data_IF_841789789539
#
_entry.id   IF_841789789539
#
_cell.length_a   1.000
_cell.length_b   1.000
_cell.length_c   1.000
_cell.angle_alpha   90.00
_cell.angle_beta   90.00
_cell.angle_gamma   90.00
#
_symmetry.space_group_name_H-M   'P 1'
#
loop_
_entity.id
_entity.type
_entity.pdbx_description
1 polymer ?
#
# COMPACT_ATOMS: atom_id res chain seq x y z
N UNK A 1 35.98 23.50 12.21
CA UNK A 1 36.34 23.06 11.28
C UNK A 1 34.85 21.39 11.04
N UNK A 2 34.74 21.92 10.16
CA UNK A 2 33.86 21.15 9.57
C UNK A 2 33.80 19.47 9.49
N UNK A 3 33.03 18.68 9.39
CA UNK A 3 31.23 18.60 9.08
C UNK A 3 31.04 17.04 8.68
N UNK A 4 29.79 16.63 9.16
CA UNK A 4 28.64 15.55 8.58
C UNK A 4 29.23 14.21 8.80
N UNK A 5 28.01 13.52 9.51
CA UNK A 5 27.17 12.91 8.71
C UNK A 5 25.98 12.16 9.31
N UNK A 6 24.76 11.76 9.32
CA UNK A 6 23.73 11.17 10.14
C UNK A 6 23.49 10.25 8.84
N UNK A 7 23.19 9.13 9.83
CA UNK A 7 21.73 8.36 8.71
C UNK A 7 21.11 7.34 9.17
N UNK A 8 19.65 6.97 9.75
CA UNK A 8 18.85 6.80 10.52
C UNK A 8 17.34 6.88 9.14
N UNK A 9 16.83 5.73 8.72
CA UNK A 9 15.46 5.36 8.00
C UNK A 9 14.12 5.38 8.79
N UNK A 10 13.11 5.74 8.60
CA UNK A 10 11.82 5.52 9.59
C UNK A 10 10.62 5.85 8.20
N UNK A 11 10.17 4.68 8.19
CA UNK A 11 9.06 4.45 7.41
C UNK A 11 7.45 4.68 8.90
N UNK A 12 7.01 5.95 8.49
CA UNK A 12 5.44 6.22 9.21
C UNK A 12 4.44 6.63 7.99
N UNK A 13 3.43 5.90 7.57
CA UNK A 13 2.34 6.45 7.38
C UNK A 13 1.81 7.51 8.08
N UNK A 14 1.80 8.73 7.81
CA UNK A 14 0.80 9.85 7.91
C UNK A 14 0.95 10.74 9.44
N UNK A 15 1.71 10.39 10.22
CA UNK A 15 1.88 10.71 11.76
C UNK A 15 3.12 10.68 11.61
N UNK A 16 3.80 12.31 11.77
CA UNK A 16 5.40 12.17 11.94
C UNK A 16 4.81 12.42 13.95
N UNK A 17 5.40 11.58 14.52
CA UNK A 17 5.98 11.58 16.46
C UNK A 17 7.25 12.43 16.01
N UNK A 18 7.13 14.03 16.18
CA UNK A 18 8.53 14.64 16.28
C UNK A 18 8.86 14.66 17.89
N UNK A 19 9.43 14.28 18.22
CA UNK A 19 10.81 14.10 20.13
C UNK A 19 11.73 15.76 19.20
N UNK A 20 11.57 17.06 19.55
CA UNK A 20 12.34 17.87 18.79
C UNK A 20 13.03 18.54 20.36
N UNK A 21 14.04 18.69 19.92
CA UNK A 21 15.05 19.80 20.94
C UNK A 21 14.89 21.16 20.42
N UNK A 22 14.34 22.29 21.08
CA UNK A 22 14.11 23.42 20.86
C UNK A 22 15.10 23.92 20.44
N UNK A 23 15.60 25.03 19.59
CA UNK A 23 16.05 26.05 19.52
C UNK A 23 15.32 27.42 20.13
N UNK A 24 16.76 28.28 21.14
CA UNK A 24 16.27 28.92 21.70
C UNK A 24 15.22 29.64 21.34
N UNK A 25 14.25 29.88 22.45
CA UNK A 25 13.77 30.99 21.97
C UNK A 25 13.51 31.77 23.73
N UNK A 26 13.80 32.91 23.68
CA UNK A 26 14.49 33.14 25.39
C UNK A 26 12.84 33.19 26.41
N UNK A 27 12.73 31.73 26.49
CA UNK A 27 11.93 31.27 27.89
C UNK A 27 13.62 31.47 28.91
N UNK A 28 13.51 32.25 30.02
CA UNK A 28 14.09 32.18 30.87
C UNK A 28 14.17 31.30 32.13
N UNK A 29 14.93 31.11 32.81
CA UNK A 29 15.16 30.06 33.80
C UNK A 29 13.75 29.86 35.00
N UNK A 30 13.19 28.87 34.87
CA UNK A 30 12.15 28.39 36.05
C UNK A 30 13.02 28.14 37.52
N UNK A 31 12.09 28.39 38.56
CA UNK A 31 12.50 28.44 39.55
C UNK A 31 11.80 27.46 40.81
N UNK A 32 12.43 26.43 41.58
CA UNK A 32 11.77 25.76 42.52
C UNK A 32 12.44 26.59 43.86
N UNK A 33 11.04 26.97 44.59
CA UNK A 33 11.10 27.48 46.03
C UNK A 33 11.29 26.10 46.89
N UNK A 34 12.65 25.81 47.18
CA UNK A 34 12.57 25.15 48.47
C UNK A 34 11.87 25.81 49.94
N UNK A 35 11.43 25.35 50.06
CA UNK A 35 10.52 25.77 51.50
C UNK A 35 12.00 25.26 52.59
N UNK A 36 11.47 26.58 53.74
CA UNK A 36 12.30 26.08 55.37
C UNK A 36 12.48 24.89 55.75
N UNK A 37 11.48 24.38 55.11
CA UNK A 37 10.79 23.39 56.11
C UNK A 37 11.89 22.12 55.65
N UNK A 38 12.40 21.91 54.45
CA UNK A 38 13.17 20.97 54.15
C UNK A 38 14.80 21.12 54.30
N UNK A 39 15.12 22.39 55.21
CA UNK A 39 16.42 22.93 55.19
C UNK A 39 16.57 22.54 56.83
N UNK A 40 15.90 22.53 57.51
CA UNK A 40 15.73 22.28 59.02
C UNK A 40 16.10 20.92 59.19
N UNK A 41 15.85 19.98 58.36
CA UNK A 41 16.28 18.38 58.65
C UNK A 41 17.80 18.09 58.41
N UNK A 42 18.50 19.11 58.15
CA UNK A 42 19.72 18.59 58.18
C UNK A 42 20.68 19.93 58.68
N UNK A 43 20.36 20.67 59.73
CA UNK A 43 20.79 21.71 60.28
C UNK A 43 20.77 21.58 61.71
N UNK A 44 21.90 20.34 62.18
CA UNK A 44 22.21 19.95 63.71
C UNK A 44 23.56 19.39 63.04
N UNK A 45 24.82 19.68 63.01
CA UNK A 45 25.74 19.86 63.56
C UNK A 45 27.13 21.28 62.65
N UNK A 46 27.57 21.82 63.67
CA UNK A 46 28.80 22.60 63.68
C UNK A 46 29.16 23.53 62.64
N UNK A 47 29.80 24.66 62.65
CA UNK A 47 30.73 25.56 62.43
C UNK A 47 31.36 26.06 61.15
N UNK A 48 30.75 27.03 60.70
CA UNK A 48 31.94 28.47 60.25
C UNK A 48 31.79 28.53 58.63
N UNK A 49 31.74 29.79 57.99
CA UNK A 49 32.12 30.41 56.71
C UNK A 49 31.04 30.34 55.75
N UNK A 50 31.17 31.37 55.07
CA UNK A 50 30.37 32.40 54.10
C UNK A 50 29.19 32.04 53.65
N UNK A 51 28.02 32.76 53.88
CA UNK A 51 26.73 32.38 52.68
C UNK A 51 26.53 31.75 51.21
N UNK A 52 26.53 30.56 51.45
CA UNK A 52 25.94 29.63 50.71
C UNK A 52 24.98 30.52 49.35
N UNK A 53 25.54 31.24 47.76
CA UNK A 53 24.91 31.26 46.72
C UNK A 53 23.29 30.68 46.38
N UNK A 54 22.56 30.37 46.44
CA UNK A 54 21.28 29.95 45.68
C UNK A 54 21.80 29.44 44.79
N UNK A 55 21.97 27.92 44.54
CA UNK A 55 22.64 27.28 43.32
C UNK A 55 20.79 26.65 42.90
N UNK A 56 20.33 27.67 41.73
CA UNK A 56 19.32 27.46 41.09
C UNK A 56 19.42 26.35 40.11
N UNK A 57 18.99 25.39 39.52
CA UNK A 57 19.47 24.29 39.03
C UNK A 57 18.34 24.04 37.97
N UNK A 58 18.46 25.10 36.29
CA UNK A 58 17.76 25.05 35.68
C UNK A 58 16.95 23.96 35.20
N UNK A 59 15.72 23.50 35.16
CA UNK A 59 15.61 22.23 34.51
C UNK A 59 14.75 23.10 32.86
N UNK A 60 15.04 22.29 31.76
CA UNK A 60 14.92 22.79 30.80
C UNK A 60 12.66 22.05 30.57
N UNK A 61 12.17 22.92 30.42
CA UNK A 61 10.47 21.90 30.09
C UNK A 61 10.33 21.11 28.87
N UNK A 62 10.24 19.95 28.81
CA UNK A 62 9.87 18.90 27.99
C UNK A 62 8.22 18.47 27.49
N UNK A 63 7.81 18.37 26.64
CA UNK A 63 6.74 18.71 25.84
C UNK A 63 7.31 17.39 24.04
N UNK A 64 5.64 16.89 24.30
CA UNK A 64 5.57 15.52 23.00
C UNK A 64 4.73 16.02 22.81
N UNK A 65 4.94 16.74 21.14
CA UNK A 65 3.76 16.95 19.98
C UNK A 65 3.53 16.00 19.09
N UNK A 66 2.42 15.63 18.80
CA UNK A 66 2.06 14.57 17.30
C UNK A 66 1.05 15.12 17.05
N UNK A 67 0.94 15.54 15.74
CA UNK A 67 0.16 15.65 14.38
C UNK A 67 -0.01 15.05 13.22
N UNK A 68 -0.70 14.94 12.27
CA UNK A 68 -0.78 14.60 11.56
C UNK A 68 -0.30 15.96 10.06
N UNK A 69 1.17 14.77 9.58
CA UNK A 69 1.83 15.88 8.17
C UNK A 69 0.60 16.96 7.44
N UNK A 70 -0.75 15.82 7.27
CA UNK A 70 -1.92 16.63 5.93
C UNK A 70 -2.67 17.25 6.61
N UNK A 71 -3.48 18.24 6.38
CA UNK A 71 -4.83 18.77 6.78
C UNK A 71 -5.73 18.91 5.55
N UNK A 72 -7.09 18.21 6.25
CA UNK A 72 -7.91 18.09 5.28
C UNK A 72 -8.57 19.26 5.57
N UNK A 73 -9.13 20.12 4.48
CA UNK A 73 -10.54 20.81 4.52
C UNK A 73 -11.76 19.91 4.91
N UNK A 74 -12.61 20.46 5.68
CA UNK A 74 -14.12 20.31 5.94
C UNK A 74 -13.88 19.02 6.92
N UNK A 75 -12.76 18.45 7.74
CA UNK A 75 -12.20 17.99 8.92
C UNK A 75 -11.80 18.22 10.24
N UNK A 76 -12.22 17.46 11.11
CA UNK A 76 -11.22 18.02 12.30
C UNK A 76 -9.71 17.72 12.60
N UNK A 77 -9.11 18.23 12.29
CA UNK A 77 -7.51 18.40 12.58
C UNK A 77 -7.28 17.94 14.13
N UNK A 78 -6.70 16.77 14.54
CA UNK A 78 -6.63 16.53 15.61
C UNK A 78 -5.14 16.16 15.97
N UNK A 79 -4.39 16.95 16.66
CA UNK A 79 -3.60 17.15 17.36
C UNK A 79 -2.82 16.69 19.07
N UNK A 80 -2.21 16.00 19.34
CA UNK A 80 -1.81 15.29 20.77
C UNK A 80 -0.92 16.35 21.52
N UNK A 81 -1.10 16.63 22.62
CA UNK A 81 -0.14 17.30 23.49
C UNK A 81 -0.14 17.05 24.35
N UNK A 82 1.15 15.77 24.61
CA UNK A 82 1.90 15.80 26.12
C UNK A 82 2.56 16.32 26.64
N UNK A 83 2.38 16.78 28.13
CA UNK A 83 3.58 17.65 28.65
C UNK A 83 4.24 16.69 29.97
N UNK A 84 5.28 16.85 29.28
CA UNK A 84 6.58 15.32 30.38
C UNK A 84 7.14 16.02 31.33
N UNK A 85 7.19 15.34 32.41
CA UNK A 85 7.86 15.59 34.05
C UNK A 85 9.34 16.25 33.46
N UNK A 86 10.02 16.81 33.93
CA UNK A 86 9.48 18.22 35.52
C UNK A 86 8.58 18.85 35.27
N UNK A 87 8.36 19.49 33.68
CA UNK A 87 7.32 20.58 33.17
C UNK A 87 6.08 20.87 34.38
N UNK A 88 5.61 21.93 34.70
CA UNK A 88 4.34 22.07 35.33
C UNK A 88 3.04 21.96 34.55
N UNK A 89 1.64 22.24 34.70
CA UNK A 89 1.01 22.15 33.91
C UNK A 89 0.60 23.39 33.29
N UNK A 90 0.56 23.23 31.63
CA UNK A 90 0.25 24.62 30.82
C UNK A 90 -1.15 24.75 30.12
N UNK A 91 -1.14 26.12 30.18
CA UNK A 91 -2.41 26.08 29.13
C UNK A 91 -2.11 26.24 28.14
N UNK A 92 -1.95 25.58 26.92
CA UNK A 92 -1.88 25.42 25.77
C UNK A 92 -2.67 26.01 24.84
N UNK A 93 -2.28 26.91 23.64
CA UNK A 93 -3.05 27.68 22.65
C UNK A 93 -2.51 26.80 21.26
N UNK A 94 -3.28 26.24 21.10
CA UNK A 94 -3.03 25.33 19.45
C UNK A 94 -4.07 26.64 18.40
N UNK A 95 -2.65 27.41 17.36
CA UNK A 95 -3.23 27.72 16.33
C UNK A 95 -3.13 27.40 15.08
N UNK A 96 -3.89 27.20 14.15
CA UNK A 96 -3.92 27.01 12.78
C UNK A 96 -3.99 28.47 11.81
N UNK A 97 -3.09 28.32 10.50
CA UNK A 97 -2.80 29.21 9.96
C UNK A 97 -2.90 28.61 8.67
N UNK A 98 -3.68 29.06 7.15
CA UNK A 98 -3.69 28.99 5.89
C UNK A 98 -2.88 30.11 5.37
N UNK A 99 -1.53 30.34 4.54
CA UNK A 99 -1.14 31.18 4.21
C UNK A 99 -0.85 32.37 4.59
N UNK A 100 -0.57 32.19 6.33
CA UNK A 100 -0.05 33.55 7.38
C UNK A 100 -1.48 33.94 7.62
N UNK A 101 -3.18 33.60 7.65
CA UNK A 101 -4.27 33.91 7.75
C UNK A 101 -4.82 32.93 8.55
N UNK A 102 -5.39 33.35 10.11
CA UNK A 102 -5.60 32.22 11.04
C UNK A 102 -7.12 31.80 10.66
N UNK A 103 -6.68 30.31 10.33
CA UNK A 103 -8.06 29.25 10.60
C UNK A 103 -8.90 29.40 11.64
N UNK A 104 -8.17 28.83 12.74
CA UNK A 104 -9.12 28.52 13.96
C UNK A 104 -8.29 28.55 15.28
N UNK A 105 -8.49 28.58 16.30
CA UNK A 105 -7.69 28.34 17.61
C UNK A 105 -8.44 27.59 18.49
N UNK A 106 -7.08 26.91 19.07
CA UNK A 106 -7.89 25.64 20.23
C UNK A 106 -7.31 26.61 21.38
N UNK A 107 -7.74 26.52 22.44
CA UNK A 107 -7.46 26.46 24.04
C UNK A 107 -7.59 25.56 24.69
N UNK A 108 -6.51 24.59 25.83
CA UNK A 108 -6.71 23.88 26.73
C UNK A 108 -5.59 23.49 27.69
N UNK A 109 -6.12 23.43 28.60
CA UNK A 109 -5.42 22.90 29.82
C UNK A 109 -4.74 21.63 29.81
N UNK A 110 -3.49 21.68 29.92
CA UNK A 110 -2.78 20.26 29.67
C UNK A 110 -1.92 20.10 30.97
N UNK A 111 -2.52 18.80 31.81
CA UNK A 111 -2.11 17.96 33.12
C UNK A 111 -0.55 17.54 33.21
N UNK A 112 0.19 17.20 33.76
CA UNK A 112 1.47 16.71 33.57
C UNK A 112 1.23 15.83 33.35
N UNK A 113 2.14 15.01 32.41
CA UNK A 113 2.28 13.35 32.19
C UNK A 113 1.12 12.56 31.82
N UNK A 114 -0.28 13.82 31.31
CA UNK A 114 -1.57 13.32 30.44
C UNK A 114 -1.77 14.24 29.84
N UNK A 115 -1.82 13.10 28.22
CA UNK A 115 -1.89 13.22 26.61
C UNK A 115 -2.88 13.90 26.47
N UNK A 116 -3.01 15.44 25.78
CA UNK A 116 -4.61 16.06 25.78
C UNK A 116 -4.63 15.99 24.10
N UNK A 117 -6.12 15.72 24.02
CA UNK A 117 -6.38 15.58 22.22
C UNK A 117 -6.81 17.21 21.95
N UNK A 118 -6.25 18.07 21.17
CA UNK A 118 -6.89 19.33 20.32
C UNK A 118 -7.37 19.04 19.17
N UNK A 119 -8.39 19.51 19.08
CA UNK A 119 -9.22 19.37 18.12
C UNK A 119 -9.99 20.55 17.36
N UNK A 120 -8.78 20.87 16.25
CA UNK A 120 -9.31 22.31 15.29
C UNK A 120 -10.47 22.43 14.22
N UNK A 121 -10.89 22.56 13.95
CA UNK A 121 -12.17 22.64 12.56
C UNK A 121 -11.40 23.04 11.89
N UNK A 122 -11.40 22.81 10.52
CA UNK A 122 -11.07 22.94 9.21
C UNK A 122 -11.86 23.32 8.13
N UNK A 123 -12.64 24.75 7.80
CA UNK A 123 -13.53 25.05 7.14
C UNK A 123 -13.31 24.09 5.62
N UNK A 124 -14.66 23.20 4.97
CA UNK A 124 -14.43 22.77 3.67
C UNK A 124 -14.21 23.82 2.76
N UNK A 125 -14.21 25.14 2.93
CA UNK A 125 -14.04 26.65 2.21
C UNK A 125 -12.58 27.23 1.98
N UNK A 126 -11.54 26.30 3.08
CA UNK A 126 -9.79 26.29 3.28
C UNK A 126 -9.21 25.85 2.21
N UNK A 127 -9.65 25.04 1.61
CA UNK A 127 -8.74 24.66 0.15
C UNK A 127 -7.44 24.05 0.53
N UNK A 128 -6.79 24.26 -0.94
CA UNK A 128 -5.33 24.53 -1.24
C UNK A 128 -4.86 25.19 -0.31
N UNK A 129 -3.37 25.00 -0.04
CA UNK A 129 -2.78 26.26 0.51
C UNK A 129 -1.71 25.66 1.69
N UNK A 130 -0.52 26.28 1.89
CA UNK A 130 0.46 26.30 2.67
C UNK A 130 -0.12 26.43 4.63
N UNK A 131 -0.49 25.26 4.87
CA UNK A 131 -0.79 24.74 6.64
C UNK A 131 0.25 25.75 7.15
N UNK A 132 0.17 25.80 8.32
CA UNK A 132 1.23 26.12 9.72
C UNK A 132 0.22 26.09 11.04
N UNK A 133 0.74 25.09 11.79
CA UNK A 133 0.15 24.92 13.03
C UNK A 133 1.27 25.53 13.90
N UNK A 134 0.86 26.43 15.16
CA UNK A 134 1.43 26.90 16.13
C UNK A 134 1.06 26.81 17.31
N UNK A 135 1.81 26.38 18.38
CA UNK A 135 1.46 25.70 19.64
C UNK A 135 2.33 26.78 20.88
N UNK A 136 1.39 27.40 21.70
CA UNK A 136 1.71 28.09 22.36
C UNK A 136 1.17 27.78 24.16
N UNK A 137 2.25 27.65 24.74
CA UNK A 137 2.14 27.23 25.73
C UNK A 137 2.47 28.02 27.34
N UNK A 138 1.49 28.62 28.26
CA UNK A 138 2.00 29.36 29.10
C UNK A 138 1.36 28.69 30.23
N UNK A 139 2.25 29.14 31.77
CA UNK A 139 2.01 28.14 32.86
C UNK A 139 1.03 28.99 33.64
N UNK A 140 0.53 28.19 34.36
CA UNK A 140 -0.45 28.62 35.33
C UNK A 140 0.27 29.34 36.72
N UNK A 141 0.83 30.29 36.62
CA UNK A 141 1.16 30.42 37.97
C UNK A 141 1.42 32.03 37.90
N UNK A 142 0.30 33.01 38.11
CA UNK A 142 -0.04 34.50 38.07
C UNK A 142 0.41 34.63 36.72
N UNK A 143 0.38 36.23 36.67
CA UNK A 143 0.30 37.34 35.40
C UNK A 143 1.56 36.95 34.13
N UNK A 144 2.53 35.95 34.36
CA UNK A 144 3.61 35.68 33.44
C UNK A 144 3.42 34.69 32.51
N UNK A 145 3.29 35.59 31.11
CA UNK A 145 3.41 35.14 29.74
C UNK A 145 5.23 34.33 29.65
N UNK A 146 5.47 33.22 29.45
CA UNK A 146 6.09 32.74 28.96
C UNK A 146 6.31 32.06 27.43
N UNK A 147 6.66 33.06 26.73
CA UNK A 147 6.66 32.40 24.84
C UNK A 147 7.53 31.05 24.65
N UNK A 148 6.64 29.83 24.07
CA UNK A 148 7.38 28.47 23.66
C UNK A 148 6.60 28.12 22.52
N UNK A 149 7.76 27.77 21.20
CA UNK A 149 7.76 27.12 20.40
C UNK A 149 6.92 27.37 18.91
N UNK A 150 7.60 27.25 17.89
CA UNK A 150 7.17 27.61 16.55
C UNK A 150 7.59 26.48 15.63
N UNK A 151 6.73 25.53 14.74
CA UNK A 151 7.14 24.78 13.88
C UNK A 151 6.71 24.77 13.00
N UNK A 152 6.82 25.01 11.40
CA UNK A 152 6.00 24.81 10.10
C UNK A 152 5.96 23.90 9.49
N UNK A 153 5.32 23.25 8.51
CA UNK A 153 5.09 23.44 7.17
C UNK A 153 3.97 21.95 6.93
N UNK A 154 2.58 22.01 6.93
CA UNK A 154 1.82 21.12 6.98
C UNK A 154 1.40 21.37 5.18
N UNK A 155 1.16 19.99 4.28
CA UNK A 155 0.61 19.97 2.58
C UNK A 155 -0.58 20.19 3.30
N UNK A 156 -1.40 20.46 2.19
CA UNK A 156 -2.94 20.51 2.38
C UNK A 156 -3.15 19.54 1.38
N UNK A 157 -3.49 18.31 0.97
CA UNK A 157 -4.21 17.45 0.30
C UNK A 157 -5.51 17.82 0.40
N UNK A 158 -6.59 17.90 -0.77
CA UNK A 158 -8.12 18.10 -0.85
C UNK A 158 -8.25 16.96 -0.38
N UNK A 159 -9.36 16.92 0.15
CA UNK A 159 -10.51 15.68 0.27
C UNK A 159 -10.38 14.94 -1.72
N UNK A 160 -9.72 14.83 -2.02
CA UNK A 160 -9.90 13.84 -3.13
C UNK A 160 -11.31 12.77 -2.84
N UNK A 161 -12.98 13.24 -3.66
CA UNK A 161 -13.78 12.47 -3.50
C UNK A 161 -13.94 11.47 -4.39
N UNK A 162 -14.29 10.51 -3.30
CA UNK A 162 -13.83 8.97 -4.57
C UNK A 162 -15.79 9.26 -5.08
N UNK A 163 -15.28 9.36 -6.20
CA UNK A 163 -16.44 9.49 -7.66
C UNK A 163 -16.62 7.84 -8.02
N UNK A 164 -17.33 7.24 -7.98
CA UNK A 164 -17.36 5.80 -8.71
C UNK A 164 -18.82 5.55 -9.53
N UNK A 165 -18.25 5.62 -10.89
CA UNK A 165 -19.14 5.58 -11.94
C UNK A 165 -19.45 3.87 -12.23
N UNK A 166 -21.14 3.48 -12.02
CA UNK A 166 -21.58 2.44 -12.40
C UNK A 166 -22.67 2.46 -13.29
N UNK A 167 -22.11 1.71 -14.36
CA UNK A 167 -23.21 1.46 -15.64
C UNK A 167 -23.68 0.30 -15.35
N UNK A 168 -25.29 -0.06 -15.97
CA UNK A 168 -25.92 -1.09 -16.01
C UNK A 168 -25.01 -1.72 -16.95
N UNK A 169 -24.38 -1.73 -18.08
CA UNK A 169 -24.07 -2.42 -19.18
C UNK A 169 -22.42 -2.04 -19.66
N UNK A 170 -21.48 -2.57 -19.94
CA UNK A 170 -20.19 -2.31 -20.75
C UNK A 170 -20.73 -2.03 -22.00
N UNK A 171 -21.46 -2.54 -22.60
CA UNK A 171 -21.88 -2.67 -24.38
C UNK A 171 -23.94 -1.81 -24.12
N UNK A 172 -23.62 -1.17 -25.31
CA UNK A 172 -24.95 -0.77 -25.54
C UNK A 172 -25.25 -0.87 -26.89
N UNK A 173 -26.90 -0.97 -27.04
CA UNK A 173 -27.23 -1.41 -28.47
C UNK A 173 -27.95 0.39 -28.64
N UNK A 174 -28.29 0.70 -30.15
CA UNK A 174 -28.58 1.85 -30.46
C UNK A 174 -30.16 2.14 -29.92
N UNK A 175 -30.54 2.88 -29.49
CA UNK A 175 -32.18 3.52 -29.03
C UNK A 175 -32.40 2.45 -27.74
N UNK A 176 -31.17 1.90 -26.72
CA UNK A 176 -31.74 1.15 -25.43
C UNK A 176 -31.59 2.31 -24.33
N UNK A 177 -32.67 2.08 -23.79
CA UNK A 177 -32.65 2.94 -22.20
C UNK A 177 -32.33 1.95 -20.82
N UNK A 178 -31.56 2.53 -20.50
CA UNK A 178 -31.78 2.08 -18.88
C UNK A 178 -32.08 2.52 -17.73
N UNK A 179 -32.53 1.89 -16.48
CA UNK A 179 -33.62 2.51 -15.30
C UNK A 179 -32.59 3.01 -14.43
N UNK A 180 -33.37 4.14 -13.71
CA UNK A 180 -33.27 4.73 -12.85
C UNK A 180 -31.95 5.08 -12.27
N UNK A 181 -31.39 6.21 -13.09
CA UNK A 181 -30.52 7.08 -12.08
C UNK A 181 -29.35 8.15 -13.37
N UNK A 182 -30.78 9.41 -13.85
CA UNK A 182 -29.52 10.03 -15.44
C UNK A 182 -29.77 9.18 -16.45
N UNK A 183 -31.29 8.95 -16.81
CA UNK A 183 -31.58 7.83 -17.87
C UNK A 183 -31.02 9.48 -19.20
N UNK A 184 -30.14 8.60 -20.44
CA UNK A 184 -29.17 9.69 -21.39
C UNK A 184 -30.16 8.21 -22.52
N UNK A 185 -30.97 8.65 -23.23
CA UNK A 185 -31.39 7.73 -24.79
C UNK A 185 -30.19 8.22 -25.59
N UNK A 186 -29.22 7.10 -26.17
CA UNK A 186 -29.08 7.12 -27.53
C UNK A 186 -29.99 7.16 -28.35
N UNK A 187 -29.65 8.16 -29.44
CA UNK A 187 -30.41 8.39 -30.46
C UNK A 187 -29.56 6.77 -31.56
N UNK A 188 -30.96 6.67 -32.58
CA UNK A 188 -30.69 5.11 -33.39
C UNK A 188 -29.55 5.69 -34.84
N UNK A 189 -29.16 7.22 -34.64
CA UNK A 189 -28.38 7.64 -35.50
C UNK A 189 -26.82 8.09 -34.88
N UNK A 190 -26.32 7.22 -33.75
CA UNK A 190 -25.31 7.03 -33.05
C UNK A 190 -24.14 6.49 -33.65
N UNK A 191 -23.18 7.34 -33.96
CA UNK A 191 -22.02 6.50 -34.26
C UNK A 191 -21.38 5.70 -33.46
N UNK A 192 -21.02 4.41 -33.83
CA UNK A 192 -20.25 3.37 -33.26
C UNK A 192 -19.31 3.45 -32.86
N UNK A 193 -18.38 2.57 -31.41
CA UNK A 193 -17.16 3.08 -30.89
C UNK A 193 -17.29 3.12 -29.26
N UNK A 194 -16.28 3.82 -29.26
CA UNK A 194 -16.08 3.98 -27.85
C UNK A 194 -16.52 5.46 -27.38
N UNK A 195 -17.35 5.09 -25.84
CA UNK A 195 -18.23 6.54 -25.52
C UNK A 195 -17.22 6.65 -24.21
N UNK A 196 -17.25 7.70 -23.22
CA UNK A 196 -17.64 7.85 -22.13
C UNK A 196 -18.20 8.91 -21.70
N UNK A 197 -18.45 8.76 -19.98
CA UNK A 197 -18.99 9.47 -19.90
C UNK A 197 -17.83 10.32 -18.24
N UNK A 198 -18.11 11.61 -18.51
CA UNK A 198 -17.17 12.17 -17.43
C UNK A 198 -18.26 12.54 -16.07
N UNK A 199 -17.73 12.82 -15.31
CA UNK A 199 -18.47 13.61 -14.04
C UNK A 199 -17.36 14.26 -13.56
N UNK A 200 -18.06 15.66 -13.78
CA UNK A 200 -17.53 16.99 -13.03
C UNK A 200 -17.66 17.15 -11.40
N UNK A 201 -17.17 17.23 -10.25
CA UNK A 201 -16.98 17.73 -9.35
C UNK A 201 -16.01 18.45 -8.98
N UNK A 202 -16.38 19.75 -7.86
CA UNK A 202 -15.65 20.86 -7.71
C UNK A 202 -14.29 21.14 -8.20
N UNK A 203 -13.29 19.84 -7.27
CA UNK A 203 -12.27 20.16 -8.26
C UNK A 203 -11.42 18.21 -8.35
N UNK A 204 -12.57 17.82 -8.63
CA UNK A 204 -12.31 15.92 -9.48
C UNK A 204 -12.81 15.74 -10.75
N UNK A 205 -12.49 14.89 -11.11
CA UNK A 205 -13.50 14.32 -12.00
C UNK A 205 -13.30 12.81 -12.12
N UNK A 206 -14.33 12.25 -12.57
CA UNK A 206 -14.06 11.18 -13.18
C UNK A 206 -14.39 10.73 -14.51
N UNK A 207 -13.85 9.68 -15.23
CA UNK A 207 -14.08 9.56 -16.54
C UNK A 207 -14.50 7.68 -16.31
N UNK A 208 -15.50 7.58 -17.35
CA UNK A 208 -16.03 5.41 -17.31
C UNK A 208 -16.04 5.59 -18.75
N UNK A 209 -15.64 4.46 -19.15
CA UNK A 209 -15.97 4.15 -21.00
C UNK A 209 -17.26 3.34 -20.82
N UNK A 210 -17.41 3.13 -22.06
CA UNK A 210 -18.68 2.32 -22.66
C UNK A 210 -18.04 2.14 -24.17
N UNK A 211 -18.95 1.20 -24.79
CA UNK A 211 -19.00 0.56 -25.88
C UNK A 211 -20.20 0.84 -26.43
N UNK A 212 -20.34 1.29 -27.63
CA UNK A 212 -21.93 1.54 -28.37
C UNK A 212 -22.01 0.48 -29.74
N UNK A 213 -21.80 -0.46 -29.98
CA UNK A 213 -22.47 -0.89 -31.31
C UNK A 213 -23.20 -1.80 -31.43
N UNK A 214 -23.94 -2.25 -32.97
CA UNK A 214 -24.67 -3.02 -33.28
C UNK A 214 -24.72 -4.39 -32.16
N UNK A 215 -25.27 -4.60 -31.08
CA UNK A 215 -25.49 -5.74 -30.18
C UNK A 215 -26.36 -7.14 -30.39
N UNK A 216 -25.82 -8.13 -30.75
CA UNK A 216 -27.17 -8.76 -30.79
C UNK A 216 -26.84 -10.49 -29.80
N UNK A 217 -27.86 -10.22 -28.75
CA UNK A 217 -27.76 -10.93 -27.65
C UNK A 217 -27.67 -12.37 -28.25
N UNK A 218 -26.38 -13.03 -27.68
CA UNK A 218 -25.64 -14.37 -28.03
C UNK A 218 -26.73 -15.60 -27.92
N UNK A 219 -26.75 -16.42 -28.53
CA UNK A 219 -27.78 -17.22 -28.33
C UNK A 219 -27.29 -18.33 -27.19
N UNK A 220 -25.82 -18.28 -26.71
CA UNK A 220 -25.24 -19.48 -26.40
C UNK A 220 -23.85 -19.01 -25.89
N UNK A 221 -23.70 -18.85 -24.51
CA UNK A 221 -22.02 -18.76 -23.73
C UNK A 221 -21.20 -20.00 -24.14
N UNK A 222 -19.96 -19.51 -24.91
CA UNK A 222 -18.61 -20.42 -24.67
C UNK A 222 -18.06 -19.86 -23.52
N UNK A 223 -17.59 -20.59 -22.40
CA UNK A 223 -16.74 -20.36 -21.55
C UNK A 223 -15.48 -21.30 -21.39
N UNK A 224 -14.22 -20.49 -21.80
CA UNK A 224 -12.77 -21.83 -21.77
C UNK A 224 -11.87 -21.18 -20.56
N UNK A 225 -12.19 -22.56 -19.77
CA UNK A 225 -11.50 -22.46 -18.06
C UNK A 225 -9.94 -22.86 -18.23
N UNK A 226 -9.52 -22.09 -17.68
CA UNK A 226 -7.59 -22.54 -17.85
C UNK A 226 -7.07 -21.44 -16.67
N UNK A 227 -6.03 -21.93 -15.88
CA UNK A 227 -4.89 -21.61 -15.10
C UNK A 227 -4.41 -20.29 -15.79
N UNK A 228 -4.88 -18.98 -15.07
CA UNK A 228 -4.10 -17.78 -15.75
C UNK A 228 -2.51 -18.13 -15.64
N UNK A 229 -1.52 -18.97 -15.09
CA UNK A 229 -0.19 -18.60 -15.54
C UNK A 229 0.29 -20.50 -14.98
N UNK A 230 0.80 -20.86 -15.74
CA UNK A 230 1.36 -22.09 -16.13
C UNK A 230 3.37 -22.11 -15.47
N UNK A 231 3.99 -22.94 -14.86
CA UNK A 231 5.26 -22.98 -14.96
C UNK A 231 5.77 -23.57 -16.06
N UNK A 232 6.63 -23.15 -16.59
CA UNK A 232 7.50 -24.10 -17.41
C UNK A 232 8.02 -25.69 -17.72
N UNK A 233 8.10 -25.80 -16.25
CA UNK A 233 8.32 -27.03 -15.67
C UNK A 233 7.26 -28.30 -15.63
N UNK A 234 5.42 -27.49 -16.08
CA UNK A 234 4.26 -28.25 -16.31
C UNK A 234 4.77 -29.09 -17.38
N UNK A 235 4.21 -30.35 -17.57
CA UNK A 235 4.61 -31.81 -18.74
C UNK A 235 2.76 -31.73 -19.42
N UNK A 236 1.97 -30.54 -18.44
CA UNK A 236 0.75 -30.96 -19.13
C UNK A 236 -0.08 -29.65 -18.95
N UNK A 237 -1.17 -29.10 -19.95
CA UNK A 237 -1.70 -27.83 -19.89
C UNK A 237 -3.33 -28.37 -20.01
N UNK A 238 -4.02 -28.07 -18.72
CA UNK A 238 -5.03 -29.22 -19.18
C UNK A 238 -6.29 -27.22 -18.56
N UNK A 239 -7.38 -28.00 -19.21
CA UNK A 239 -8.91 -26.70 -19.16
C UNK A 239 -10.02 -27.37 -19.60
N UNK A 240 -11.00 -26.70 -19.30
CA UNK A 240 -12.34 -27.12 -19.37
C UNK A 240 -12.68 -26.16 -20.72
N UNK A 241 -13.70 -26.35 -21.82
CA UNK A 241 -14.41 -25.62 -21.98
C UNK A 241 -15.99 -26.35 -21.58
N UNK A 242 -17.10 -25.33 -21.46
CA UNK A 242 -17.70 -25.20 -21.13
C UNK A 242 -18.96 -24.34 -22.43
N UNK A 243 -20.34 -25.00 -22.97
CA UNK A 243 -21.05 -23.96 -23.65
C UNK A 243 -22.47 -24.64 -23.67
N UNK A 244 -22.97 -23.35 -22.84
CA UNK A 244 -24.78 -23.44 -22.53
C UNK A 244 -25.67 -22.22 -23.06
N UNK A 245 -26.96 -22.87 -23.47
CA UNK A 245 -27.77 -21.79 -23.80
C UNK A 245 -27.77 -21.14 -23.03
N UNK A 246 -27.98 -19.80 -23.59
CA UNK A 246 -28.94 -18.55 -22.58
C UNK A 246 -29.92 -19.11 -21.39
N UNK A 247 -30.40 -20.43 -21.56
CA UNK A 247 -31.45 -20.83 -20.60
C UNK A 247 -30.64 -21.67 -19.64
N UNK A 248 -29.42 -21.94 -19.85
CA UNK A 248 -28.39 -22.83 -19.16
C UNK A 248 -28.48 -24.19 -19.54
N UNK A 249 -29.17 -24.82 -20.43
CA UNK A 249 -29.44 -25.91 -21.19
C UNK A 249 -27.85 -26.62 -21.49
N UNK A 250 -27.48 -27.45 -21.49
CA UNK A 250 -26.20 -27.77 -22.88
C UNK A 250 -25.88 -27.49 -23.97
N UNK A 251 -25.28 -27.22 -24.63
CA UNK A 251 -24.84 -27.36 -26.41
C UNK A 251 -24.29 -28.48 -27.05
N UNK A 252 -25.50 -28.78 -27.10
CA UNK A 252 -25.20 -30.30 -28.52
C UNK A 252 -24.52 -29.86 -29.83
N UNK A 253 -22.92 -30.54 -29.90
CA UNK A 253 -22.58 -29.51 -30.97
C UNK A 253 -21.18 -30.45 -31.32
N UNK A 254 -20.48 -29.96 -32.27
CA UNK A 254 -19.35 -29.79 -31.97
C UNK A 254 -18.02 -28.86 -31.84
N UNK A 255 -17.40 -29.39 -31.00
CA UNK A 255 -15.77 -28.31 -30.58
C UNK A 255 -14.90 -28.69 -31.11
N UNK A 256 -14.40 -27.23 -31.63
CA UNK A 256 -13.06 -27.73 -32.13
C UNK A 256 -11.94 -26.62 -31.15
N UNK A 257 -10.76 -27.06 -30.56
CA UNK A 257 -9.94 -26.08 -29.68
C UNK A 257 -8.68 -25.81 -30.05
N UNK A 258 -8.24 -24.43 -30.39
CA UNK A 258 -6.99 -24.45 -30.77
C UNK A 258 -6.00 -23.58 -30.08
N UNK A 259 -4.76 -24.23 -29.77
CA UNK A 259 -4.10 -23.26 -29.32
C UNK A 259 -2.80 -22.72 -29.88
N UNK A 260 -2.46 -21.12 -29.59
CA UNK A 260 -1.78 -20.14 -29.90
C UNK A 260 -0.70 -19.63 -28.94
N UNK A 261 0.76 -20.19 -29.41
CA UNK A 261 1.30 -18.86 -28.57
C UNK A 261 1.81 -17.78 -29.06
N UNK A 262 2.16 -16.96 -28.27
CA UNK A 262 3.01 -15.88 -28.74
C UNK A 262 4.37 -15.04 -27.40
N UNK A 263 5.50 -14.57 -28.62
CA UNK A 263 6.21 -14.28 -26.79
C UNK A 263 5.76 -12.65 -26.35
N UNK A 264 5.97 -12.56 -25.16
CA UNK A 264 5.68 -11.54 -24.26
C UNK A 264 6.51 -10.33 -24.86
N UNK A 265 7.66 -10.68 -25.62
CA UNK A 265 8.18 -8.85 -26.29
C UNK A 265 7.81 -8.91 -26.99
N UNK A 266 7.41 -9.31 -28.04
CA UNK A 266 5.95 -8.78 -29.55
C UNK A 266 5.07 -8.56 -29.63
N UNK A 267 4.70 -6.95 -29.18
CA UNK A 267 3.36 -6.48 -29.28
C UNK A 267 2.63 -6.01 -30.37
N UNK A 268 3.67 -6.45 -31.87
CA UNK A 268 3.48 -5.96 -32.64
C UNK A 268 2.66 -7.63 -33.64
N UNK A 269 3.01 -8.70 -33.20
CA UNK A 269 2.56 -9.76 -33.44
C UNK A 269 1.04 -10.14 -33.41
N UNK A 270 -0.18 -9.99 -34.05
CA UNK A 270 -1.69 -10.15 -34.50
C UNK A 270 -1.75 -11.38 -33.98
N UNK A 271 -2.61 -11.63 -33.10
CA UNK A 271 -2.94 -12.88 -32.29
C UNK A 271 -3.59 -14.55 -34.15
N UNK A 272 -3.82 -13.41 -34.63
CA UNK A 272 -4.33 -13.69 -36.39
C UNK A 272 -3.29 -14.40 -36.80
N UNK A 273 -1.95 -14.63 -37.01
CA UNK A 273 -0.82 -14.80 -37.68
C UNK A 273 -0.26 -16.27 -37.25
N UNK A 274 -0.41 -16.30 -35.98
CA UNK A 274 0.06 -17.82 -35.78
C UNK A 274 -0.55 -19.05 -35.85
N UNK A 275 0.19 -19.61 -36.77
CA UNK A 275 -0.44 -21.07 -36.71
C UNK A 275 -0.74 -21.64 -35.61
N UNK A 276 -2.26 -22.35 -35.57
CA UNK A 276 -2.63 -23.31 -34.28
C UNK A 276 -1.63 -23.92 -34.72
N UNK A 277 -0.84 -24.38 -33.15
CA UNK A 277 0.24 -25.53 -32.67
C UNK A 277 -0.38 -26.94 -32.49
N UNK A 278 -1.69 -26.61 -31.81
CA UNK A 278 -2.63 -27.87 -31.78
C UNK A 278 -4.07 -27.49 -32.01
N UNK A 279 -4.41 -28.59 -32.62
CA UNK A 279 -6.23 -28.68 -32.73
C UNK A 279 -6.19 -30.48 -32.47
N UNK A 280 -7.64 -29.84 -31.54
CA UNK A 280 -8.16 -30.90 -30.86
C UNK A 280 -10.03 -30.80 -31.72
N UNK A 281 -10.15 -31.73 -31.96
CA UNK A 281 -11.81 -31.67 -32.13
C UNK A 281 -12.56 -33.11 -31.88
N UNK A 282 -13.73 -32.59 -31.42
CA UNK A 282 -14.56 -32.84 -31.18
C UNK A 282 -15.71 -32.95 -31.80
N UNK A 283 -16.09 -34.46 -32.57
CA UNK A 283 -17.50 -34.25 -33.53
C UNK A 283 -18.78 -34.72 -32.43
N UNK A 284 -18.87 -34.76 -31.29
CA UNK A 284 -19.97 -35.20 -30.62
C UNK A 284 -19.66 -34.64 -29.24
N UNK A 285 -20.11 -33.10 -29.09
CA UNK A 285 -20.05 -32.37 -27.81
C UNK A 285 -21.33 -31.99 -27.05
N UNK A 286 -21.43 -32.29 -25.74
CA UNK A 286 -22.95 -31.95 -24.50
C UNK A 286 -22.62 -30.75 -23.84
N UNK A 287 -22.28 -30.36 -23.62
CA UNK A 287 -22.17 -28.42 -23.03
C UNK A 287 -20.80 -28.74 -22.32
N UNK A 288 -19.72 -30.11 -22.13
CA UNK A 288 -18.84 -29.86 -21.36
C UNK A 288 -17.54 -31.10 -22.29
N UNK A 289 -16.43 -30.34 -22.07
CA UNK A 289 -15.12 -31.08 -22.61
C UNK A 289 -14.26 -30.28 -21.63
N UNK A 290 -13.10 -31.54 -21.57
CA UNK A 290 -11.61 -31.37 -20.71
C UNK A 290 -10.58 -31.84 -21.75
N UNK A 291 -10.28 -30.72 -21.94
CA UNK A 291 -9.03 -31.17 -22.62
C UNK A 291 -7.56 -30.86 -21.94
N UNK A 292 -6.30 -31.36 -22.63
CA UNK A 292 -5.27 -31.97 -22.03
C UNK A 292 -4.38 -31.57 -23.28
N UNK A 293 -3.61 -30.96 -23.04
CA UNK A 293 -2.21 -30.89 -24.10
C UNK A 293 -1.14 -31.27 -23.59
N UNK A 294 -0.07 -31.46 -24.14
CA UNK A 294 1.48 -31.66 -23.41
C UNK A 294 1.90 -30.85 -24.20
N UNK A 295 2.71 -30.27 -23.17
CA UNK A 295 3.52 -29.17 -23.62
C UNK A 295 5.39 -29.56 -23.61
N UNK A 296 5.73 -30.80 -23.85
CA UNK A 296 7.19 -31.17 -24.26
C UNK A 296 7.22 -31.08 -25.96
N UNK A 297 6.23 -30.87 -26.86
CA UNK A 297 5.92 -30.69 -28.31
C UNK A 297 6.58 -29.35 -28.86
N UNK A 298 6.63 -28.30 -27.42
CA UNK A 298 6.90 -26.71 -27.26
C UNK A 298 7.59 -26.04 -26.55
N UNK A 299 8.75 -27.52 -26.10
CA UNK A 299 10.24 -26.99 -25.38
C UNK A 299 10.83 -25.97 -25.69
N UNK A 300 11.19 -26.24 -26.90
CA UNK A 300 11.72 -25.16 -28.05
C UNK A 300 11.69 -23.73 -28.13
N UNK A 301 9.98 -23.24 -27.87
CA UNK A 301 9.29 -22.33 -27.72
C UNK A 301 9.41 -21.85 -25.75
N UNK A 302 9.30 -22.68 -25.42
CA UNK A 302 9.70 -22.59 -23.90
C UNK A 302 10.81 -21.83 -23.95
N UNK A 303 11.96 -21.89 -24.30
CA UNK A 303 13.29 -21.60 -24.04
C UNK A 303 13.34 -20.11 -24.31
N UNK A 304 12.38 -19.34 -24.62
CA UNK A 304 12.46 -17.42 -24.30
C UNK A 304 12.28 -17.42 -22.65
N UNK A 305 13.40 -16.55 -22.41
CA UNK A 305 13.70 -15.89 -20.99
C UNK A 305 12.46 -15.11 -20.41
N UNK A 306 11.66 -14.62 -21.31
CA UNK A 306 10.70 -13.86 -20.47
C UNK A 306 9.71 -13.57 -21.12
N UNK A 307 8.96 -15.86 -21.10
CA UNK A 307 7.86 -16.33 -21.10
C UNK A 307 7.06 -16.00 -22.05
N UNK A 308 5.96 -16.63 -21.96
CA UNK A 308 5.23 -17.19 -22.94
C UNK A 308 3.56 -16.24 -22.81
N UNK A 309 2.35 -16.23 -23.57
CA UNK A 309 1.54 -15.61 -23.89
C UNK A 309 0.65 -17.00 -24.38
N UNK A 310 -0.16 -17.42 -24.04
CA UNK A 310 -1.03 -18.94 -24.52
C UNK A 310 -2.13 -18.60 -24.74
N UNK A 311 -3.01 -18.50 -25.73
CA UNK A 311 -4.60 -18.06 -26.14
C UNK A 311 -5.20 -19.88 -26.51
N UNK A 312 -5.64 -19.87 -25.23
CA UNK A 312 -6.50 -20.89 -26.25
C UNK A 312 -8.00 -20.60 -26.54
N UNK A 313 -8.04 -21.10 -27.54
CA UNK A 313 -9.50 -20.90 -28.54
C UNK A 313 -10.50 -22.05 -28.50
N UNK A 314 -11.93 -21.83 -28.36
CA UNK A 314 -13.03 -22.86 -28.37
C UNK A 314 -13.95 -22.84 -29.52
N UNK A 315 -14.12 -23.44 -30.73
CA UNK A 315 -14.64 -23.12 -31.62
C UNK A 315 -16.03 -23.83 -31.59
N UNK A 316 -17.08 -23.54 -30.83
CA UNK A 316 -18.46 -24.29 -30.60
C UNK A 316 -19.34 -24.08 -32.01
N UNK A 317 -19.63 -25.52 -32.88
CA UNK A 317 -21.04 -25.14 -34.03
C UNK A 317 -22.04 -26.13 -33.48
N UNK A 318 -23.01 -25.38 -32.92
CA UNK A 318 -24.18 -26.10 -32.47
C UNK A 318 -24.77 -26.77 -33.77
N UNK A 319 -25.68 -27.66 -33.43
CA UNK A 319 -26.28 -28.55 -34.86
C UNK A 319 -27.72 -28.21 -35.01
N UNK A 320 -28.25 -27.66 -33.72
CA UNK A 320 -29.57 -27.26 -33.84
C UNK A 320 -29.83 -26.05 -34.92
N UNK A 321 -28.77 -24.99 -34.50
CA UNK A 321 -29.16 -23.50 -34.99
C UNK A 321 -27.97 -23.28 -36.25
N UNK A 322 -27.14 -24.43 -36.42
CA UNK A 322 -25.99 -24.32 -37.62
C UNK A 322 -25.13 -23.43 -37.29
N UNK A 323 -25.17 -22.07 -36.31
CA UNK A 323 -24.48 -21.11 -35.86
C UNK A 323 -23.01 -21.92 -35.26
N UNK A 324 -22.01 -21.24 -35.38
CA UNK A 324 -20.67 -21.17 -34.81
C UNK A 324 -20.56 -19.72 -33.93
N UNK A 325 -19.70 -20.01 -32.90
CA UNK A 325 -19.11 -19.16 -31.72
C UNK A 325 -17.85 -19.42 -30.95
N UNK A 326 -17.23 -18.72 -30.56
CA UNK A 326 -15.61 -18.80 -30.27
C UNK A 326 -16.02 -18.11 -28.95
N UNK A 327 -14.77 -19.25 -27.63
CA UNK A 327 -14.90 -18.85 -26.67
C UNK A 327 -13.16 -18.96 -26.35
N UNK A 328 -12.70 -17.65 -25.55
CA UNK A 328 -11.23 -17.88 -25.23
C UNK A 328 -10.64 -17.83 -24.03
N UNK A 329 -9.68 -18.43 -23.63
CA UNK A 329 -9.36 -18.21 -22.54
C UNK A 329 -7.96 -18.25 -22.34
N UNK A 330 -6.96 -16.93 -21.96
CA UNK A 330 -5.64 -16.74 -22.06
C UNK A 330 -5.04 -16.89 -20.48
N UNK A 331 -3.20 -17.40 -21.02
CA UNK A 331 -2.33 -18.26 -19.83
C UNK A 331 -0.99 -17.68 -19.92
N UNK A 332 -0.33 -17.51 -18.71
CA UNK A 332 1.07 -17.37 -19.41
C UNK A 332 2.00 -18.28 -18.91
N UNK A 333 2.79 -18.69 -19.41
CA UNK A 333 3.56 -19.67 -19.37
C UNK A 333 4.90 -18.49 -18.81
N UNK A 334 5.57 -19.15 -17.27
CA UNK A 334 6.42 -18.28 -17.23
C UNK A 334 7.74 -19.63 -16.59
N UNK A 335 9.17 -19.16 -16.46
CA UNK A 335 10.70 -19.66 -16.57
C UNK A 335 10.00 -20.03 -14.92
N UNK A 336 10.52 -21.50 -14.17
CA UNK A 336 9.95 -21.90 -12.88
C UNK A 336 10.76 -21.41 -12.33
N UNK A 337 10.59 -20.41 -10.69
CA UNK A 337 11.23 -19.53 -10.40
C UNK A 337 10.10 -19.81 -9.05
N UNK A 338 11.54 -19.60 -8.03
CA UNK A 338 10.16 -19.05 -6.59
C UNK A 338 11.22 -17.20 -6.35
N UNK A 339 10.16 -16.63 -6.29
CA UNK A 339 10.82 -14.71 -5.58
C UNK A 339 10.73 -15.45 -3.87
N UNK A 340 12.15 -14.33 -3.43
CA UNK A 340 12.29 -13.89 -2.11
C UNK A 340 12.13 -12.77 -1.68
N UNK A 341 10.94 -12.59 -1.03
CA UNK A 341 11.04 -11.07 -0.80
C UNK A 341 10.89 -11.19 0.93
N UNK A 342 11.29 -9.78 1.27
CA UNK A 342 11.32 -9.45 3.12
C UNK A 342 10.15 -8.84 3.70
N UNK A 343 9.57 -9.43 4.22
CA UNK A 343 7.99 -9.04 4.80
C UNK A 343 8.35 -7.58 5.78
N UNK A 344 7.82 -6.48 5.20
CA UNK A 344 7.54 -5.37 6.23
C UNK A 344 8.35 -4.16 5.01
N UNK A 345 8.36 -2.79 5.85
CA UNK A 345 8.88 -1.68 5.66
C UNK A 345 10.24 -1.65 5.40
N UNK A 346 10.64 -1.47 4.05
CA UNK A 346 12.33 -1.21 3.91
C UNK A 346 12.48 0.36 4.06
N UNK A 347 13.53 1.07 4.12
CA UNK A 347 14.38 0.12 5.10
C UNK A 347 13.90 -0.13 6.33
N UNK A 348 14.44 -1.11 7.08
CA UNK A 348 14.23 -1.79 8.47
C UNK A 348 15.45 -1.06 9.19
N UNK A 349 15.01 -0.46 10.28
CA UNK A 349 16.15 0.19 11.26
C UNK A 349 16.56 -0.49 12.10
N UNK A 350 17.92 -1.10 11.95
CA UNK A 350 17.83 -2.29 12.94
C UNK A 350 19.21 -0.93 13.91
N UNK A 351 18.99 -1.74 15.36
CA UNK A 351 19.67 -0.96 17.00
C UNK A 351 21.01 -2.00 16.54
N UNK A 352 22.47 -1.46 16.45
CA UNK A 352 23.00 -2.76 16.56
C UNK A 352 23.10 -3.51 18.04
N UNK A 353 22.61 -3.07 19.10
CA UNK A 353 22.77 -4.09 19.96
C UNK A 353 21.58 -4.58 20.89
N UNK A 354 20.81 -4.71 19.31
CA UNK A 354 19.26 -5.99 19.69
C UNK A 354 19.38 -6.63 18.51
N UNK A 355 19.04 -7.56 18.94
CA UNK A 355 19.10 -9.22 17.46
C UNK A 355 17.75 -8.46 16.73
N UNK A 356 18.01 -7.98 15.45
CA UNK A 356 17.33 -8.33 14.32
C UNK A 356 16.33 -9.26 14.02
N UNK A 357 15.39 -9.17 13.59
CA UNK A 357 14.35 -10.42 13.10
C UNK A 357 14.00 -9.98 11.81
N UNK A 358 14.07 -10.87 11.26
CA UNK A 358 13.33 -10.81 10.02
C UNK A 358 12.53 -11.67 9.24
N UNK A 359 11.54 -11.18 8.37
CA UNK A 359 10.71 -12.50 7.72
C UNK A 359 10.90 -12.52 6.42
N UNK A 360 11.39 -13.81 5.50
CA UNK A 360 11.24 -13.81 4.27
C UNK A 360 10.35 -14.60 3.91
N UNK A 361 9.32 -14.09 2.52
CA UNK A 361 8.35 -15.13 1.56
C UNK A 361 8.51 -15.25 0.78
N UNK A 362 8.54 -16.81 0.31
CA UNK A 362 8.71 -17.00 -1.32
C UNK A 362 6.82 -17.21 -1.85
N UNK A 363 7.11 -16.61 -2.67
CA UNK A 363 6.21 -16.53 -4.05
C UNK A 363 6.76 -17.02 -5.25
N UNK A 364 5.89 -17.42 -6.44
CA UNK A 364 6.14 -17.77 -7.47
C UNK A 364 6.96 -16.23 -8.35
N UNK A 365 7.26 -16.56 -9.72
CA UNK A 365 7.36 -15.76 -10.54
C UNK A 365 6.23 -14.20 -10.49
N UNK A 366 4.74 -15.35 -10.62
CA UNK A 366 3.90 -15.10 -10.74
C UNK A 366 3.05 -14.36 -9.73
N UNK A 367 3.58 -14.09 -8.41
CA UNK A 367 2.95 -13.70 -7.11
C UNK A 367 2.31 -14.52 -6.51
N UNK A 368 1.91 -15.85 -6.96
CA UNK A 368 1.24 -17.16 -6.57
C UNK A 368 2.07 -17.77 -5.42
N UNK A 369 1.48 -18.35 -4.62
CA UNK A 369 1.34 -19.41 -3.46
C UNK A 369 2.83 -20.38 -3.86
N UNK A 370 3.61 -20.44 -3.49
CA UNK A 370 4.45 -21.92 -3.80
C UNK A 370 3.87 -23.12 -2.90
N UNK A 371 3.91 -24.03 -4.28
CA UNK A 371 3.71 -25.09 -4.12
C UNK A 371 4.23 -25.45 -2.45
N UNK A 372 3.37 -26.64 -1.28
CA UNK A 372 3.94 -27.17 -0.29
C UNK A 372 4.78 -28.21 -0.75
N UNK A 373 4.27 -29.15 -1.74
CA UNK A 373 5.43 -30.19 -1.74
C UNK A 373 6.93 -29.65 -2.46
N UNK A 374 6.99 -28.52 -3.06
CA UNK A 374 8.61 -28.32 -3.37
C UNK A 374 9.22 -27.53 -2.17
N UNK A 375 8.17 -26.83 -1.02
CA UNK A 375 8.60 -26.24 0.01
C UNK A 375 9.46 -27.42 0.66
N UNK A 376 8.90 -27.97 0.86
CA UNK A 376 8.95 -29.64 1.88
C UNK A 376 10.30 -30.40 2.22
N UNK A 377 11.08 -30.25 0.85
CA UNK A 377 12.27 -31.18 0.37
C UNK A 377 13.34 -29.88 0.01
N UNK A 378 12.73 -28.66 0.44
CA UNK A 378 14.28 -27.53 0.37
C UNK A 378 14.60 -26.93 1.27
N UNK A 379 15.52 -26.58 1.63
CA UNK A 379 16.09 -25.51 3.02
C UNK A 379 16.69 -24.49 2.01
N UNK A 380 16.02 -23.14 3.22
CA UNK A 380 16.66 -21.83 2.41
C UNK A 380 18.15 -21.63 3.36
N UNK A 381 19.25 -21.05 2.68
CA UNK A 381 20.50 -21.19 3.51
C UNK A 381 20.36 -19.63 2.71
N UNK A 382 20.62 -18.40 4.24
CA UNK A 382 20.84 -17.71 4.00
C UNK A 382 22.18 -17.10 4.81
N UNK A 383 22.72 -16.68 3.95
CA UNK A 383 24.30 -15.55 4.02
C UNK A 383 24.25 -14.12 4.02
N UNK A 384 24.27 -13.65 5.53
CA UNK A 384 24.27 -11.90 5.32
C UNK A 384 25.39 -11.78 5.11
N UNK A 385 25.04 -10.04 4.52
CA UNK A 385 26.37 -9.38 4.14
C UNK A 385 26.37 -7.95 5.09
N UNK A 386 27.54 -7.60 5.56
CA UNK A 386 27.04 -6.32 5.96
C UNK A 386 28.60 -5.28 5.58
N UNK A 387 27.47 -4.24 4.90
CA UNK A 387 28.30 -3.06 4.49
C UNK A 387 28.41 -2.05 5.01
N UNK A 388 30.01 -1.68 5.58
CA UNK A 388 30.37 -0.77 6.53
C UNK A 388 30.16 0.75 5.54
N UNK A 389 29.99 1.83 6.55
CA UNK A 389 30.61 3.10 5.63
C UNK A 389 32.03 3.28 5.33
N UNK A 390 32.79 2.66 5.18
CA UNK A 390 34.31 2.70 5.32
C UNK A 390 34.51 1.53 3.99
N UNK A 391 33.45 1.06 3.31
CA UNK A 391 33.38 0.39 2.10
C UNK A 391 33.79 -1.43 2.43
N UNK A 392 34.18 -1.31 3.97
CA UNK A 392 34.45 -2.78 3.85
C UNK A 392 33.38 -3.62 3.32
N UNK A 393 33.49 -5.07 3.02
CA UNK A 393 32.12 -5.47 3.06
C UNK A 393 32.81 -7.22 4.23
N UNK A 394 31.58 -7.35 5.23
CA UNK A 394 32.05 -8.42 6.25
C UNK A 394 30.77 -9.54 5.71
N UNK A 395 31.04 -11.02 5.35
CA UNK A 395 29.86 -11.84 5.00
C UNK A 395 29.83 -12.21 6.90
N UNK A 396 28.54 -12.79 6.92
CA UNK A 396 28.48 -13.11 8.78
C UNK A 396 28.14 -14.66 8.22
N UNK A 397 28.13 -15.49 9.54
CA UNK A 397 28.00 -17.27 9.15
C UNK A 397 26.59 -17.31 8.45
N UNK A 398 26.50 -18.46 7.47
CA UNK A 398 25.56 -18.93 6.71
C UNK A 398 25.05 -19.69 7.88
N UNK A 399 23.36 -19.26 7.71
CA UNK A 399 22.44 -19.99 8.74
C UNK A 399 21.10 -21.25 7.33
N UNK A 400 21.04 -22.38 7.85
CA UNK A 400 19.57 -22.91 7.49
C UNK A 400 18.41 -22.02 8.19
N UNK A 401 17.51 -21.27 7.69
CA UNK A 401 16.24 -20.88 8.05
C UNK A 401 15.33 -21.89 8.02
N UNK A 402 14.52 -21.60 9.49
CA UNK A 402 13.73 -22.78 9.73
C UNK A 402 12.16 -22.12 8.98
N UNK A 403 11.47 -22.99 8.20
CA UNK A 403 10.27 -22.35 7.49
C UNK A 403 9.29 -22.40 9.28
N UNK A 404 8.04 -21.15 9.21
CA UNK A 404 7.46 -21.33 10.39
C UNK A 404 6.43 -22.23 10.09
N UNK A 405 6.13 -22.51 11.25
CA UNK A 405 5.58 -24.35 11.37
C UNK A 405 4.00 -24.13 11.00
N UNK A 406 3.18 -22.71 10.60
CA UNK A 406 1.99 -22.71 10.69
C UNK A 406 1.76 -22.17 8.94
N UNK A 407 2.81 -21.53 8.10
CA UNK A 407 2.96 -21.08 7.07
C UNK A 407 4.32 -21.57 5.84
N UNK A 408 3.52 -22.10 4.95
CA UNK A 408 4.78 -22.71 3.84
C UNK A 408 5.05 -21.68 3.13
N UNK A 409 6.58 -21.36 2.98
CA UNK A 409 7.18 -20.09 2.00
C UNK A 409 7.23 -19.16 3.25
N UNK A 410 7.05 -19.40 4.28
CA UNK A 410 7.58 -18.07 5.12
C UNK A 410 8.64 -18.47 5.96
N UNK A 411 9.89 -17.96 6.11
CA UNK A 411 10.81 -18.35 7.25
C UNK A 411 10.89 -17.19 8.15
N UNK A 412 11.69 -17.38 9.24
CA UNK A 412 12.08 -16.48 9.97
C UNK A 412 13.46 -16.43 10.40
N UNK A 413 14.52 -15.33 9.82
CA UNK A 413 15.44 -15.06 10.27
C UNK A 413 15.75 -14.12 11.74
N UNK A 414 17.21 -14.67 12.41
CA UNK A 414 17.52 -13.46 13.04
C UNK A 414 18.82 -13.19 12.98
N UNK A 415 19.36 -12.15 13.01
CA UNK A 415 20.42 -10.95 12.94
C UNK A 415 20.91 -10.64 14.07
N UNK A 416 22.26 -11.03 14.92
CA UNK A 416 23.05 -10.29 15.94
C UNK A 416 23.73 -9.72 15.67
N UNK A 417 23.76 -8.46 15.21
CA UNK A 417 25.54 -7.94 14.60
C UNK A 417 26.52 -7.54 15.97
N UNK A 418 26.28 -7.62 17.41
CA UNK A 418 27.29 -7.67 18.19
C UNK A 418 28.02 -8.99 18.87
N UNK A 419 26.60 -10.15 18.73
CA UNK A 419 27.47 -11.73 18.81
C UNK A 419 28.32 -12.21 17.69
N UNK A 420 27.95 -11.53 16.28
CA UNK A 420 28.62 -12.43 14.89
C UNK A 420 29.74 -10.77 14.32
N UNK A 421 29.72 -9.97 14.81
CA UNK A 421 30.86 -8.92 14.05
C UNK A 421 32.27 -8.65 15.59
#
# INVERSE_FOLDING_TARGET
>A
MTFSYLELVILFFGIQISILPLTKGYGGPFYEKLTQQDLDETFNKIDETPKASHVIVLKEPVYLIVAPRIVRAGQLYRLVVNVLPPSPSLMVVATLFKDNIQVDVVEKECSRDEPQIFQIMVPPSSGYGHYRLKLEGNEMVGSLVLPSATKQTLYSVPEEQLIFIQLEKKIYSQGSTGAINLDFPLSRETEMGQWKIRVEATNSFSEEYFTVEEFVDPLFEIAVDVPSFLPSSSKFLEGTVSANYSSGAPLAGEVTIKMALKPLTDHNIPYYGTKPITVERRRKFNGFFKFRFQLDDFQDLLSWSDGLEVRIMAYVKDFLLESSDMGFGTLRIFPSGINLDFLGDSPFIIRPSMPFQYYLIASSRDGSHVSKDLLRHHRLHVTPEVRFKSSKVMRLKSRALKMAHDQYGLWRGEIDLTGEI
#
